data_IF_014721831608
#
_entry.id   IF_014721831608
#
_cell.length_a   1.000
_cell.length_b   1.000
_cell.length_c   1.000
_cell.angle_alpha   90.00
_cell.angle_beta   90.00
_cell.angle_gamma   90.00
#
_symmetry.space_group_name_H-M   'P 1'
#
loop_
_entity.id
_entity.type
_entity.pdbx_description
1 polymer ?
#
# COMPACT_ATOMS: atom_id res chain seq x y z
N UNK A 1 -26.92 -10.55 23.67
CA UNK A 1 -26.34 -9.60 23.02
C UNK A 1 -25.31 -9.29 22.21
N UNK A 2 -25.13 -8.72 21.15
CA UNK A 2 -24.19 -8.13 20.29
C UNK A 2 -22.70 -9.32 20.05
N UNK A 3 -22.97 -9.36 18.46
CA UNK A 3 -21.92 -9.96 17.58
C UNK A 3 -20.71 -8.91 17.48
N UNK A 4 -19.46 -8.47 17.95
CA UNK A 4 -18.60 -7.98 17.55
C UNK A 4 -17.44 -8.59 16.90
N UNK A 5 -17.04 -9.08 16.15
CA UNK A 5 -16.24 -9.20 15.65
C UNK A 5 -15.87 -9.59 13.97
N UNK A 6 -15.49 -8.32 13.37
CA UNK A 6 -15.06 -8.04 11.89
C UNK A 6 -14.64 -6.00 11.87
N UNK A 7 -15.32 -5.58 12.72
CA UNK A 7 -15.73 -4.30 11.77
C UNK A 7 -14.06 -3.62 11.85
N UNK A 8 -13.39 -3.42 12.90
CA UNK A 8 -12.29 -3.08 13.15
C UNK A 8 -11.36 -3.64 12.12
N UNK A 9 -11.03 -4.37 12.40
CA UNK A 9 -10.11 -5.30 10.94
C UNK A 9 -10.29 -5.00 9.49
N UNK A 10 -11.87 -4.78 9.51
CA UNK A 10 -12.45 -4.31 8.26
C UNK A 10 -11.98 -2.66 7.81
N UNK A 11 -12.18 -1.67 8.63
CA UNK A 11 -12.02 -0.66 8.58
C UNK A 11 -10.14 -0.66 8.82
N UNK A 12 -9.32 -0.83 9.11
CA UNK A 12 -8.08 -0.96 8.58
C UNK A 12 -7.58 -1.54 7.12
N UNK A 13 -8.35 -2.52 7.02
CA UNK A 13 -8.02 -2.83 5.62
C UNK A 13 -8.64 -1.80 4.38
N UNK A 14 -9.53 -1.51 4.80
CA UNK A 14 -9.89 -0.37 3.72
C UNK A 14 -9.17 0.69 4.17
N UNK A 15 -8.31 1.49 5.21
CA UNK A 15 -8.03 2.58 5.30
C UNK A 15 -6.40 2.24 4.24
N UNK A 16 -5.85 1.06 4.75
CA UNK A 16 -4.48 0.71 3.81
C UNK A 16 -5.14 0.80 2.49
N UNK A 17 -5.86 0.34 2.11
CA UNK A 17 -6.54 0.10 0.31
C UNK A 17 -6.66 1.82 0.22
N UNK A 18 -6.96 2.69 0.98
CA UNK A 18 -6.97 4.07 0.33
C UNK A 18 -5.67 4.42 0.88
N UNK A 19 -4.86 4.45 1.78
CA UNK A 19 -3.37 5.16 1.29
C UNK A 19 -2.35 4.17 0.53
N UNK A 20 -2.85 2.97 0.16
CA UNK A 20 -1.98 2.17 -1.09
C UNK A 20 -1.99 2.90 -2.16
N UNK A 21 -3.18 3.78 -2.39
CA UNK A 21 -4.27 4.03 -3.60
C UNK A 21 -3.51 5.85 -3.88
N UNK A 22 -3.60 6.07 -2.73
CA UNK A 22 -3.32 7.61 -2.70
C UNK A 22 -1.73 7.74 -2.21
N UNK A 23 -1.32 7.21 -1.88
CA UNK A 23 0.53 7.98 -1.73
C UNK A 23 1.35 6.54 -2.60
N UNK A 24 1.21 5.72 -2.79
CA UNK A 24 2.19 4.75 -3.86
C UNK A 24 1.53 4.71 -5.40
N UNK A 25 0.07 4.43 -5.68
CA UNK A 25 -0.20 3.67 -6.55
C UNK A 25 -0.45 5.08 -7.59
N UNK A 26 -1.14 6.28 -6.89
CA UNK A 26 -0.68 7.56 -7.37
C UNK A 26 0.56 8.10 -8.62
N UNK A 27 1.47 7.92 -7.52
CA UNK A 27 2.75 8.29 -8.11
C UNK A 27 3.64 7.43 -9.50
N UNK A 28 3.32 6.29 -9.42
CA UNK A 28 3.46 5.74 -10.10
C UNK A 28 2.79 5.81 -11.18
N UNK A 29 1.33 5.32 -11.39
CA UNK A 29 0.49 6.42 -12.63
C UNK A 29 0.85 7.52 -13.07
N UNK A 30 0.80 8.82 -12.40
CA UNK A 30 1.45 9.90 -12.93
C UNK A 30 2.60 9.35 -13.26
N UNK A 31 3.56 8.74 -13.37
CA UNK A 31 4.83 8.72 -13.93
C UNK A 31 4.89 7.74 -15.35
N UNK A 32 3.89 6.82 -15.18
CA UNK A 32 3.85 6.11 -16.16
C UNK A 32 2.78 7.20 -17.35
N UNK A 33 1.83 7.83 -16.82
CA UNK A 33 1.05 8.68 -17.83
C UNK A 33 2.06 9.45 -18.29
N UNK A 34 3.26 10.52 -18.19
CA UNK A 34 4.08 10.77 -18.49
C UNK A 34 5.01 10.06 -19.40
N UNK A 35 5.23 9.42 -19.22
CA UNK A 35 5.87 8.48 -20.11
C UNK A 35 5.42 8.09 -21.50
N UNK A 36 4.02 7.76 -21.35
CA UNK A 36 2.83 7.78 -22.21
C UNK A 36 2.62 8.85 -23.19
N UNK A 37 2.78 10.09 -22.18
CA UNK A 37 3.01 11.26 -23.26
C UNK A 37 4.05 11.68 -24.00
N UNK A 38 5.04 11.51 -23.32
CA UNK A 38 6.69 12.16 -23.71
C UNK A 38 7.41 11.26 -24.88
N UNK A 39 6.89 9.73 -23.90
CA UNK A 39 7.27 8.26 -25.15
C UNK A 39 6.49 8.11 -26.34
N UNK A 40 5.15 8.25 -26.23
CA UNK A 40 4.33 7.60 -27.22
C UNK A 40 4.54 5.69 -26.65
N UNK A 41 3.94 5.74 -24.96
CA UNK A 41 4.26 4.69 -24.48
C UNK A 41 2.56 3.88 -25.14
N UNK A 42 3.03 2.65 -25.55
CA UNK A 42 1.84 1.49 -26.16
C UNK A 42 1.35 0.77 -24.83
N UNK A 43 0.04 1.03 -23.93
CA UNK A 43 -0.03 0.41 -22.84
C UNK A 43 -0.40 -1.79 -23.03
N UNK A 44 -0.61 -1.15 -24.81
CA UNK A 44 -1.33 -3.15 -25.55
C UNK A 44 -0.49 -3.47 -26.32
N UNK A 45 1.14 -2.69 -25.79
CA UNK A 45 2.20 -3.78 -26.51
C UNK A 45 2.95 -4.47 -25.89
N UNK A 46 2.98 -5.53 -25.62
CA UNK A 46 3.80 -6.74 -25.06
C UNK A 46 5.25 -6.38 -24.60
N UNK A 47 5.88 -5.95 -25.77
CA UNK A 47 6.86 -5.21 -25.53
C UNK A 47 7.50 -4.21 -24.64
N UNK A 48 6.94 -2.90 -24.82
CA UNK A 48 6.52 -1.86 -24.07
C UNK A 48 6.22 -2.31 -22.66
N UNK A 49 5.33 -3.38 -22.42
CA UNK A 49 5.10 -3.52 -20.93
C UNK A 49 6.31 -4.35 -20.64
N UNK A 50 6.85 -5.45 -21.18
CA UNK A 50 8.32 -6.39 -21.03
C UNK A 50 9.30 -5.06 -20.72
N UNK A 51 9.20 -3.91 -21.21
CA UNK A 51 10.18 -3.41 -21.07
C UNK A 51 10.05 -2.41 -19.88
N UNK A 52 9.11 -1.74 -19.57
CA UNK A 52 8.65 -1.05 -18.54
C UNK A 52 9.06 -2.25 -16.73
N UNK A 53 8.31 -3.65 -16.92
CA UNK A 53 8.33 -4.55 -15.90
C UNK A 53 10.52 -4.87 -15.45
N UNK A 54 10.90 -4.89 -17.22
CA UNK A 54 12.72 -5.08 -16.91
C UNK A 54 12.77 -4.00 -16.08
N UNK A 55 12.47 -2.33 -16.17
CA UNK A 55 13.18 -1.09 -15.66
C UNK A 55 12.91 -0.73 -14.37
N UNK A 56 11.70 -0.74 -14.07
CA UNK A 56 10.91 -0.17 -13.38
C UNK A 56 10.30 -1.14 -12.21
N UNK A 57 10.65 -2.45 -12.13
CA UNK A 57 9.57 -3.49 -11.48
C UNK A 57 10.30 -3.75 -9.84
N UNK A 58 11.61 -3.66 -9.96
CA UNK A 58 12.86 -3.80 -8.74
C UNK A 58 12.34 -2.34 -8.12
N UNK A 59 12.31 -1.29 -8.82
CA UNK A 59 11.66 0.05 -7.97
C UNK A 59 9.94 0.26 -7.56
N UNK A 60 9.36 -0.35 -7.92
CA UNK A 60 8.34 -0.10 -7.74
C UNK A 60 8.14 -1.68 -6.50
N UNK A 61 8.94 -2.49 -6.48
CA UNK A 61 8.83 -3.43 -5.50
C UNK A 61 9.52 -3.22 -4.05
N UNK A 62 10.89 -1.96 -4.27
CA UNK A 62 11.39 -1.13 -3.70
C UNK A 62 10.66 -0.33 -2.46
N UNK A 63 9.67 0.31 -3.35
CA UNK A 63 9.15 1.77 -3.48
C UNK A 63 7.74 0.89 -2.42
N UNK A 64 7.30 -0.06 -2.63
CA UNK A 64 6.41 -1.42 -2.07
C UNK A 64 7.07 -1.81 -0.53
N UNK A 65 8.41 -2.34 -0.39
CA UNK A 65 8.83 -2.56 1.20
C UNK A 65 8.78 -0.89 1.71
N UNK A 66 9.41 -0.01 1.35
CA UNK A 66 9.38 1.56 1.92
C UNK A 66 8.05 1.65 2.42
N UNK A 67 7.34 1.33 1.33
CA UNK A 67 5.67 1.78 1.73
C UNK A 67 5.48 1.15 3.31
N UNK A 68 5.44 0.26 2.85
CA UNK A 68 4.88 -1.01 4.20
C UNK A 68 6.08 -0.91 5.69
N UNK A 69 7.25 -0.72 5.12
CA UNK A 69 7.71 -0.50 6.62
C UNK A 69 7.18 1.13 7.07
N UNK A 70 7.15 2.05 6.23
CA UNK A 70 5.95 3.49 6.18
C UNK A 70 5.53 3.37 7.53
N UNK A 71 4.46 2.13 6.86
CA UNK A 71 2.75 2.27 7.38
C UNK A 71 3.20 1.43 8.26
N UNK A 72 4.19 0.19 8.23
CA UNK A 72 4.30 -0.80 9.67
C UNK A 72 4.77 0.45 11.30
N UNK A 73 5.39 1.23 10.50
CA UNK A 73 6.11 2.24 11.68
C UNK A 73 5.19 3.23 12.14
N UNK A 74 4.22 4.16 10.92
CA UNK A 74 3.05 4.81 11.22
C UNK A 74 2.75 5.23 12.29
N UNK A 75 2.30 5.84 13.58
CA UNK A 75 1.23 5.80 14.91
C UNK A 75 0.00 6.19 14.05
N UNK A 76 -0.99 5.41 14.38
CA UNK A 76 -2.30 5.64 13.87
C UNK A 76 -2.70 7.07 14.54
N UNK A 77 -3.05 8.20 13.95
CA UNK A 77 -3.26 9.26 14.98
C UNK A 77 -4.98 8.71 14.91
N UNK A 78 -5.44 8.54 16.08
CA UNK A 78 -6.39 8.26 16.63
C UNK A 78 -6.79 9.05 17.88
N UNK A 79 -8.16 9.72 18.12
CA UNK A 79 -8.49 10.06 19.38
C UNK A 79 -8.75 8.72 20.43
N UNK A 80 -7.29 8.53 21.21
CA UNK A 80 -7.64 7.69 22.33
C UNK A 80 -5.84 7.29 22.54
N UNK A 81 -5.20 6.82 21.32
CA UNK A 81 -3.77 5.87 21.26
C UNK A 81 -3.17 5.86 20.51
N UNK A 82 -1.94 6.70 20.73
CA UNK A 82 -0.71 6.46 19.62
C UNK A 82 -0.19 5.12 19.54
N UNK A 83 -0.97 4.24 18.63
CA UNK A 83 -0.57 3.14 18.57
C UNK A 83 -0.01 2.80 17.05
N UNK A 84 1.12 2.54 16.80
CA UNK A 84 1.17 1.76 15.58
C UNK A 84 0.47 0.53 15.09
N UNK A 85 0.26 0.47 13.60
CA UNK A 85 -0.68 -0.95 13.60
C UNK A 85 -0.08 -2.28 14.07
N UNK A 86 1.61 -2.36 13.97
CA UNK A 86 1.94 -2.90 14.55
C UNK A 86 1.84 -3.70 16.14
N UNK A 87 1.34 -2.65 16.60
CA UNK A 87 1.24 -2.48 17.98
C UNK A 87 -0.42 -2.82 18.70
N UNK A 88 -1.01 -2.40 18.05
CA UNK A 88 -2.20 -3.01 17.59
C UNK A 88 -2.83 -4.17 16.91
N UNK A 89 -1.94 -4.95 16.55
CA UNK A 89 -1.59 -6.08 15.83
C UNK A 89 -1.01 -7.44 16.61
N UNK A 90 0.03 -6.79 17.27
CA UNK A 90 0.46 -8.12 18.76
C UNK A 90 -0.59 -7.71 19.95
N UNK A 91 -1.31 -6.53 19.97
CA UNK A 91 -2.54 -6.36 21.32
C UNK A 91 -3.58 -7.97 20.56
N UNK A 92 -3.51 -7.94 19.39
CA UNK A 92 -5.03 -8.31 19.03
C UNK A 92 -4.71 -10.05 18.33
N UNK A 93 -3.39 -10.49 18.60
CA UNK A 93 -2.78 -12.15 18.72
C UNK A 93 -2.44 -12.04 19.95
N UNK A 94 -3.44 -12.25 21.20
CA UNK A 94 -2.84 -13.16 22.04
C UNK A 94 -2.84 -14.55 22.35
N UNK A 95 -1.55 -15.34 22.29
CA UNK A 95 -1.79 -17.21 22.15
C UNK A 95 -1.73 -17.62 21.05
N UNK A 96 -0.78 -17.98 20.60
CA UNK A 96 -0.91 -18.80 19.55
C UNK A 96 0.88 -19.63 20.40
N UNK A 97 0.59 -19.34 21.41
CA UNK A 97 1.49 -20.62 22.09
C UNK A 97 0.74 -21.86 23.13
#
# INVERSE_FOLDING_TARGET
SFIWGSSTHNTQIECLWVEVGTQFARQWKAFFLRLKRLHFLKRKNPSHLWLLHHLFLDSINHDCADFQGNWNYHPISGEGHNMSPVVCMNLLIPLQG
#
